data_IF_017906156836
#
_entry.id   IF_017906156836
#
_cell.length_a   1.000
_cell.length_b   1.000
_cell.length_c   1.000
_cell.angle_alpha   90.00
_cell.angle_beta   90.00
_cell.angle_gamma   90.00
#
_symmetry.space_group_name_H-M   'P 1'
#
loop_
_entity.id
_entity.type
_entity.pdbx_description
1 polymer ?
#
# COMPACT_ATOMS: atom_id res chain seq x y z
N UNK A 1 10.02 5.26 14.52
CA UNK A 1 9.06 4.82 13.65
C UNK A 1 7.48 5.03 14.52
N UNK A 2 6.22 5.51 13.56
CA UNK A 2 5.48 5.94 14.24
C UNK A 2 4.21 4.84 12.97
N UNK A 3 3.32 3.67 13.30
CA UNK A 3 2.48 3.56 12.59
C UNK A 3 0.91 4.18 12.78
N UNK A 4 0.65 4.75 12.44
CA UNK A 4 -0.80 5.05 12.09
C UNK A 4 -1.49 4.41 11.39
N UNK A 5 -3.33 4.00 11.63
CA UNK A 5 -4.10 3.97 11.10
C UNK A 5 -5.09 4.63 10.49
N UNK A 6 -5.18 4.83 9.26
CA UNK A 6 -6.19 5.75 8.60
C UNK A 6 -7.74 5.81 8.93
N UNK A 7 -7.85 4.60 7.79
CA UNK A 7 -9.11 4.13 7.78
C UNK A 7 -8.99 3.19 6.63
N UNK A 8 -10.13 2.11 6.94
CA UNK A 8 -9.98 0.61 5.93
C UNK A 8 -8.63 0.24 5.87
N UNK A 9 -8.24 0.19 4.66
CA UNK A 9 -6.86 -0.74 4.63
C UNK A 9 -5.30 0.42 4.34
N UNK A 10 -6.24 1.80 5.09
CA UNK A 10 -5.12 3.07 4.87
C UNK A 10 -4.61 2.98 5.65
N UNK A 11 -2.98 3.50 5.84
CA UNK A 11 -1.91 3.20 6.77
C UNK A 11 -0.93 4.31 6.59
N UNK A 12 -0.56 4.83 7.43
CA UNK A 12 0.55 5.93 7.64
C UNK A 12 2.22 5.54 8.39
N UNK A 13 2.99 5.68 7.90
CA UNK A 13 4.17 5.41 8.34
C UNK A 13 4.80 6.59 8.44
N UNK A 14 5.20 7.02 10.04
CA UNK A 14 6.07 8.21 10.35
C UNK A 14 7.76 8.17 10.67
N UNK A 15 8.59 8.67 9.99
CA UNK A 15 10.10 8.03 10.32
C UNK A 15 10.55 9.19 9.97
N UNK A 16 12.25 9.05 10.48
CA UNK A 16 13.09 10.17 10.64
C UNK A 16 13.06 10.91 9.12
N UNK A 17 12.85 12.26 9.07
CA UNK A 17 13.05 12.39 7.84
C UNK A 17 11.88 12.13 6.53
N UNK A 18 11.03 11.37 6.87
CA UNK A 18 10.32 10.80 5.79
C UNK A 18 8.83 10.26 6.30
N UNK A 19 7.46 10.42 5.21
CA UNK A 19 6.44 9.91 5.81
C UNK A 19 6.19 9.28 4.63
N UNK A 20 5.03 7.72 4.51
CA UNK A 20 4.57 7.25 3.49
C UNK A 20 3.10 7.47 4.26
N UNK A 21 2.38 7.04 3.19
CA UNK A 21 0.88 7.33 3.46
C UNK A 21 0.44 6.07 1.98
N UNK A 22 0.14 4.65 2.68
CA UNK A 22 -0.28 3.43 1.78
C UNK A 22 -1.90 3.19 1.90
N UNK A 23 -2.47 3.46 0.64
CA UNK A 23 -3.97 3.11 0.51
C UNK A 23 -5.05 3.54 0.81
N UNK A 24 -4.44 5.05 0.46
CA UNK A 24 -5.75 6.56 1.27
C UNK A 24 -6.94 6.02 0.43
N UNK A 25 -8.49 5.76 1.08
CA UNK A 25 -9.33 5.96 1.16
C UNK A 25 -9.80 7.00 1.50
N UNK A 26 -10.38 7.49 2.64
CA UNK A 26 -10.09 8.58 3.04
C UNK A 26 -9.79 9.10 4.83
N UNK A 27 -10.00 10.57 5.04
CA UNK A 27 -9.09 10.66 6.28
C UNK A 27 -9.43 11.23 7.15
N UNK A 28 -10.24 10.13 7.71
CA UNK A 28 -11.31 10.42 9.26
C UNK A 28 -10.71 8.74 9.45
N UNK A 29 -10.70 8.50 11.25
CA UNK A 29 -10.63 8.08 12.06
C UNK A 29 -12.01 7.45 13.23
N UNK A 30 -11.93 6.98 13.42
CA UNK A 30 -13.64 7.33 14.59
C UNK A 30 -12.76 7.30 16.06
N UNK A 31 -11.44 7.70 15.90
CA UNK A 31 -11.12 8.25 17.24
C UNK A 31 -10.36 9.65 17.03
N UNK A 32 -10.60 10.21 18.27
CA UNK A 32 -10.23 11.67 18.34
C UNK A 32 -8.70 11.88 18.17
N UNK A 33 -8.00 10.53 18.19
CA UNK A 33 -6.63 11.01 17.91
C UNK A 33 -6.25 11.40 16.57
N UNK A 34 -6.47 10.16 15.92
CA UNK A 34 -6.14 10.33 14.04
C UNK A 34 -6.92 10.86 13.54
N UNK A 35 -8.08 11.33 14.03
CA UNK A 35 -8.93 12.15 12.75
C UNK A 35 -8.62 13.45 12.46
N UNK A 36 -8.69 13.54 10.86
CA UNK A 36 -7.83 14.44 9.94
C UNK A 36 -6.28 14.32 9.65
N UNK A 37 -6.04 13.28 10.24
CA UNK A 37 -4.86 13.30 10.63
C UNK A 37 -3.60 13.60 9.45
N UNK A 38 -4.75 13.41 8.02
CA UNK A 38 -3.75 13.04 6.88
C UNK A 38 -3.72 14.42 6.73
N UNK A 39 -4.96 15.28 6.73
CA UNK A 39 -4.83 16.87 6.09
C UNK A 39 -3.87 17.88 6.72
N UNK A 40 -4.30 17.36 8.22
CA UNK A 40 -3.81 17.98 9.65
C UNK A 40 -2.34 18.16 9.77
N UNK A 41 -1.53 16.99 9.56
CA UNK A 41 -0.78 16.93 10.10
C UNK A 41 0.40 16.20 8.94
N UNK A 42 0.25 15.32 8.95
CA UNK A 42 0.73 14.27 7.22
C UNK A 42 1.36 15.06 6.70
N UNK A 43 0.81 15.76 5.96
CA UNK A 43 1.21 16.83 4.30
C UNK A 43 1.86 17.86 4.91
N UNK A 44 1.47 17.89 6.52
CA UNK A 44 2.16 19.31 6.39
C UNK A 44 3.71 19.01 6.98
N UNK A 45 4.15 17.33 7.60
CA UNK A 45 5.48 17.12 8.04
C UNK A 45 6.79 17.72 6.87
N UNK A 46 7.29 17.91 7.45
CA UNK A 46 8.83 18.21 6.80
C UNK A 46 9.40 16.54 6.32
N UNK A 47 10.57 16.88 5.42
CA UNK A 47 11.42 15.30 5.08
C UNK A 47 10.55 15.33 3.49
N UNK A 48 10.56 14.15 3.32
CA UNK A 48 10.17 13.05 2.61
C UNK A 48 8.80 12.64 2.04
N UNK A 49 7.93 12.83 0.97
CA UNK A 49 6.68 12.33 1.08
C UNK A 49 6.37 11.01 -0.21
N UNK A 50 6.09 10.33 0.64
CA UNK A 50 5.88 9.03 -0.48
C UNK A 50 4.19 8.17 -0.08
N UNK A 51 3.35 8.51 -1.22
CA UNK A 51 2.40 8.29 -1.41
C UNK A 51 2.55 6.99 -2.35
N UNK A 52 1.74 5.60 -1.73
CA UNK A 52 1.45 4.81 -2.10
C UNK A 52 -0.20 3.74 -2.18
N UNK A 53 -0.03 3.53 -3.63
CA UNK A 53 -1.61 2.66 -3.77
C UNK A 53 -1.24 1.14 -4.30
N UNK A 54 -2.03 0.20 -3.66
CA UNK A 54 -1.88 -1.28 -3.85
C UNK A 54 -2.51 -1.28 -5.35
N UNK A 55 -4.01 -0.83 -5.38
CA UNK A 55 -4.97 -1.05 -6.69
C UNK A 55 -5.58 -0.06 -6.96
N UNK A 56 -6.52 -0.16 -8.28
CA UNK A 56 -7.14 0.77 -8.40
C UNK A 56 -8.69 0.44 -7.59
N UNK A 57 -9.53 -0.22 -6.43
CA UNK A 57 -10.44 -0.20 -6.03
C UNK A 57 -10.82 1.48 -5.08
N UNK A 58 -11.42 1.87 -4.90
CA UNK A 58 -11.96 2.94 -4.34
C UNK A 58 -11.50 3.39 -3.03
N UNK A 59 -11.32 2.46 -2.26
CA UNK A 59 -11.32 1.54 -1.17
C UNK A 59 -9.70 1.86 -0.41
N UNK A 60 -8.89 1.85 -1.86
CA UNK A 60 -7.54 1.92 -1.61
C UNK A 60 -7.05 3.03 -2.57
N UNK A 61 -7.91 3.45 -3.31
CA UNK A 61 -7.08 4.66 -4.27
C UNK A 61 -7.96 5.55 -4.33
N UNK A 62 -7.87 6.71 -3.44
CA UNK A 62 -9.18 7.70 -3.59
C UNK A 62 -8.08 8.97 -4.60
N UNK A 63 -8.88 9.27 -5.81
CA UNK A 63 -8.17 10.10 -6.58
C UNK A 63 -7.94 11.55 -5.73
N UNK A 64 -8.37 12.03 -4.69
CA UNK A 64 -7.64 12.60 -4.08
C UNK A 64 -6.20 13.29 -3.61
N UNK A 65 -5.74 12.18 -3.52
CA UNK A 65 -4.40 11.96 -3.53
C UNK A 65 -4.00 13.00 -4.54
N UNK A 66 -4.34 13.13 -5.49
CA UNK A 66 -3.47 13.39 -6.93
C UNK A 66 -3.58 15.06 -6.84
N UNK A 67 -4.58 15.83 -6.05
CA UNK A 67 -5.08 16.56 -5.81
C UNK A 67 -3.79 17.58 -4.61
N UNK A 68 -2.93 16.39 -4.15
CA UNK A 68 -2.25 17.42 -2.72
C UNK A 68 -0.96 17.69 -3.14
N UNK A 69 -0.68 17.24 -4.73
CA UNK A 69 0.37 18.27 -5.74
C UNK A 69 0.40 19.64 -5.19
N UNK A 70 -1.10 19.95 -5.35
CA UNK A 70 -1.13 21.23 -5.22
C UNK A 70 -0.51 22.21 -4.04
N UNK A 71 -0.36 21.46 -2.92
CA UNK A 71 -0.15 21.90 -1.45
C UNK A 71 1.42 21.57 -1.67
N UNK A 72 1.87 20.08 -1.85
CA UNK A 72 2.99 19.27 -1.75
C UNK A 72 3.69 18.84 -2.95
N UNK A 73 4.02 19.46 -3.81
CA UNK A 73 4.38 19.26 -5.30
C UNK A 73 5.56 18.48 -5.29
N UNK A 74 6.20 18.03 -3.67
CA UNK A 74 7.60 17.24 -4.39
C UNK A 74 7.25 16.04 -3.47
N UNK A 75 5.36 15.34 -3.38
CA UNK A 75 5.53 13.94 -3.13
C UNK A 75 6.00 13.22 -4.66
N UNK A 76 6.08 12.20 -4.02
CA UNK A 76 6.40 10.85 -4.89
C UNK A 76 5.49 9.56 -4.61
N UNK A 77 4.69 9.74 -5.73
CA UNK A 77 3.50 8.77 -5.70
C UNK A 77 4.53 7.56 -6.72
N UNK A 78 3.79 6.27 -6.09
CA UNK A 78 4.55 5.11 -6.24
C UNK A 78 3.01 3.84 -6.55
N UNK A 79 2.88 3.98 -7.26
CA UNK A 79 1.36 2.75 -7.83
C UNK A 79 1.33 1.53 -8.07
N UNK A 80 0.35 0.87 -8.10
CA UNK A 80 0.33 -0.61 -9.13
C UNK A 80 -0.28 0.09 -10.56
N UNK A 81 0.67 -0.58 -11.42
CA UNK A 81 0.49 -0.18 -13.10
C UNK A 81 -1.38 -0.77 -13.39
N UNK A 82 -2.50 -1.41 -12.18
CA UNK A 82 -3.79 -1.57 -13.03
C UNK A 82 -4.11 -0.31 -12.35
N UNK A 83 -4.02 1.04 -11.70
CA UNK A 83 -4.44 1.94 -11.48
C UNK A 83 -4.21 2.80 -12.88
N UNK A 84 -2.94 3.04 -13.44
CA UNK A 84 -2.98 3.22 -14.50
C UNK A 84 -3.87 2.51 -15.76
N UNK A 85 -3.92 1.25 -16.22
CA UNK A 85 -4.48 0.20 -17.00
C UNK A 85 -5.91 0.66 -16.98
N UNK A 86 -6.88 1.09 -15.66
CA UNK A 86 -8.09 1.55 -15.13
C UNK A 86 -8.45 2.74 -15.12
N UNK A 87 -7.75 3.57 -15.78
CA UNK A 87 -7.35 4.86 -16.11
C UNK A 87 -8.00 5.68 -14.58
N UNK A 88 -7.54 5.23 -13.78
CA UNK A 88 -8.10 6.31 -12.57
C UNK A 88 -6.71 7.26 -12.05
N UNK A 89 -5.35 6.98 -12.81
CA UNK A 89 -4.54 8.06 -12.66
C UNK A 89 -3.91 8.03 -14.24
N UNK A 90 -3.51 9.28 -14.67
CA UNK A 90 -2.60 9.16 -15.89
C UNK A 90 -0.84 8.95 -15.66
N UNK A 91 -0.43 8.58 -16.91
CA UNK A 91 1.33 8.08 -16.90
C UNK A 91 2.29 9.08 -15.77
N UNK A 92 1.86 10.27 -16.21
CA UNK A 92 2.49 11.17 -15.88
C UNK A 92 2.32 11.60 -14.20
N UNK A 93 1.48 11.00 -13.61
CA UNK A 93 0.93 11.45 -11.80
C UNK A 93 1.91 10.73 -11.15
N UNK A 94 2.27 9.49 -11.74
CA UNK A 94 3.03 8.40 -10.59
C UNK A 94 4.21 7.60 -11.32
N UNK A 95 5.26 6.93 -10.50
CA UNK A 95 5.88 5.48 -10.76
C UNK A 95 5.21 4.49 -10.58
N UNK A 96 4.48 3.77 -11.72
CA UNK A 96 3.80 2.27 -11.66
C UNK A 96 4.96 1.37 -11.46
N UNK A 97 4.71 0.31 -10.98
CA UNK A 97 5.38 -0.89 -10.49
C UNK A 97 4.33 -1.79 -10.63
N UNK A 98 4.87 -3.13 -11.07
CA UNK A 98 3.64 -4.55 -11.49
C UNK A 98 4.65 -5.60 -10.10
N UNK A 99 4.13 -6.84 -10.13
CA UNK A 99 4.89 -8.04 -9.48
C UNK A 99 6.00 -8.01 -9.84
N UNK A 100 6.92 -8.75 -8.87
CA UNK A 100 8.42 -8.62 -9.36
C UNK A 100 9.05 -7.45 -9.73
N UNK A 101 8.76 -5.81 -10.16
CA UNK A 101 9.76 -4.60 -10.27
C UNK A 101 9.65 -4.13 -8.92
N UNK A 102 10.05 -3.25 -8.91
CA UNK A 102 10.62 -2.31 -7.77
C UNK A 102 11.38 -0.91 -7.59
N UNK A 103 10.73 -0.41 -6.87
CA UNK A 103 11.22 1.57 -6.85
C UNK A 103 12.51 1.01 -5.81
N UNK A 104 13.59 2.02 -6.21
CA UNK A 104 14.84 2.68 -5.10
C UNK A 104 15.06 3.72 -4.85
N UNK A 105 15.46 4.59 -4.29
CA UNK A 105 16.18 6.05 -4.06
C UNK A 105 16.92 5.76 -3.07
N UNK A 106 17.49 6.89 -2.63
CA UNK A 106 18.59 7.27 -1.60
C UNK A 106 17.68 7.24 0.35
N UNK A 107 16.56 6.47 0.03
CA UNK A 107 15.59 6.80 1.50
C UNK A 107 15.01 5.48 1.43
N UNK A 108 14.46 4.95 0.55
CA UNK A 108 13.72 3.46 0.97
C UNK A 108 13.83 2.43 -0.24
N UNK A 109 13.69 1.46 -0.27
CA UNK A 109 13.60 0.55 -1.12
C UNK A 109 12.22 0.08 -1.23
N UNK A 110 11.51 -0.37 -2.22
CA UNK A 110 9.77 -0.78 -2.44
C UNK A 110 10.61 -2.01 -3.69
N UNK A 111 9.74 -3.00 -3.04
CA UNK A 111 9.56 -4.27 -4.12
C UNK A 111 8.09 -4.93 -4.25
N UNK A 112 7.53 -5.06 -5.37
CA UNK A 112 6.11 -5.36 -5.66
C UNK A 112 5.90 -6.78 -5.88
N UNK A 113 4.97 -7.14 -4.49
CA UNK A 113 4.58 -8.59 -4.79
C UNK A 113 2.94 -8.75 -5.16
N UNK A 114 2.92 -10.07 -5.40
CA UNK A 114 1.58 -10.27 -5.89
C UNK A 114 0.37 -9.76 -5.04
N UNK A 115 -0.98 -10.02 -5.25
CA UNK A 115 -2.18 -10.03 -4.26
C UNK A 115 -3.07 -11.05 -5.26
N UNK A 116 -4.08 -11.25 -4.36
CA UNK A 116 -4.67 -12.87 -5.35
C UNK A 116 -6.33 -12.05 -5.43
N UNK A 117 -6.49 -11.03 -4.97
CA UNK A 117 -7.35 -9.93 -5.76
C UNK A 117 -7.16 -9.48 -6.97
N UNK A 118 -6.69 -8.31 -7.14
CA UNK A 118 -6.03 -6.73 -7.86
C UNK A 118 -4.76 -6.52 -7.40
N UNK A 119 -4.00 -6.11 -8.81
CA UNK A 119 -3.07 -5.32 -8.14
C UNK A 119 -1.97 -5.50 -7.33
N UNK A 120 -1.16 -5.24 -6.43
CA UNK A 120 -0.02 -5.67 -5.48
C UNK A 120 -0.50 -5.49 -4.10
N UNK A 121 1.62 -6.06 -3.36
CA UNK A 121 1.58 -6.06 -2.24
C UNK A 121 2.91 -5.39 -2.31
N UNK A 122 3.43 -4.48 -1.44
CA UNK A 122 4.52 -4.17 -1.31
C UNK A 122 4.90 -4.14 0.11
N UNK A 123 6.72 -4.58 -0.16
CA UNK A 123 7.58 -5.01 0.65
C UNK A 123 8.51 -3.80 0.43
N UNK A 124 8.26 -3.28 1.75
CA UNK A 124 9.27 -1.85 2.02
C UNK A 124 9.98 -1.75 3.03
N UNK A 125 11.32 -1.66 2.35
CA UNK A 125 12.93 -1.61 3.19
C UNK A 125 13.13 0.16 3.57
N UNK A 126 12.64 0.25 4.93
CA UNK A 126 13.29 1.57 5.38
C UNK A 126 13.81 1.86 6.92
N UNK A 127 15.37 2.63 6.56
CA UNK A 127 15.68 2.55 7.91
C UNK A 127 15.88 1.39 8.54
N UNK A 128 16.14 0.24 8.25
CA UNK A 128 16.71 -0.59 8.30
C UNK A 128 15.17 -1.72 8.78
N UNK A 129 14.44 -1.68 8.70
CA UNK A 129 12.76 -2.04 8.98
C UNK A 129 12.70 -2.95 7.58
N UNK A 130 12.11 -3.65 7.32
CA UNK A 130 11.34 -4.54 6.46
C UNK A 130 9.49 -4.37 7.03
N UNK A 131 9.01 -3.68 5.88
CA UNK A 131 7.12 -3.53 6.20
C UNK A 131 6.95 -4.18 4.90
N UNK A 132 5.79 -4.74 5.85
CA UNK A 132 4.94 -5.60 4.50
C UNK A 132 3.40 -5.06 4.91
N UNK A 133 3.13 -4.52 3.34
CA UNK A 133 1.50 -4.30 3.26
C UNK A 133 1.05 -4.75 2.44
N UNK A 134 -0.34 -5.40 2.82
CA UNK A 134 -0.71 -6.93 1.84
C UNK A 134 -1.40 -6.52 0.73
N UNK A 135 -2.04 -5.00 0.83
CA UNK A 135 -3.16 -4.42 0.38
C UNK A 135 -4.52 -5.64 0.23
N UNK A 136 -5.14 -6.00 -0.78
CA UNK A 136 -5.83 -7.07 -0.99
C UNK A 136 -5.47 -9.09 -0.89
N UNK A 137 -3.96 -9.08 -0.58
CA UNK A 137 -3.48 -10.47 -0.66
C UNK A 137 -4.18 -10.64 0.90
N UNK A 138 -5.56 -11.84 -0.02
CA UNK A 138 -5.86 -13.00 1.66
C UNK A 138 -6.33 -14.06 0.29
N UNK A 139 -6.62 -14.76 1.80
CA UNK A 139 -6.87 -16.18 1.07
C UNK A 139 -8.72 -16.15 1.23
N UNK A 140 -9.04 -15.58 -0.14
CA UNK A 140 -10.03 -15.35 -0.07
C UNK A 140 -11.38 -16.24 -0.61
N UNK A 141 -12.38 -16.69 0.21
CA UNK A 141 -13.13 -17.49 0.06
C UNK A 141 -13.82 -17.70 1.33
N UNK A 142 -15.58 -18.12 1.04
CA UNK A 142 -16.44 -17.86 2.03
C UNK A 142 -17.07 -18.97 2.18
N UNK A 143 -16.75 -19.87 3.17
CA UNK A 143 -16.62 -21.35 3.61
C UNK A 143 -18.41 -21.71 3.35
N UNK A 144 -19.11 -21.15 3.98
CA UNK A 144 -20.67 -21.25 3.48
C UNK A 144 -20.75 -21.65 2.20
N UNK A 145 -20.32 -20.48 1.06
CA UNK A 145 -20.74 -20.32 -0.36
C UNK A 145 -19.47 -21.02 -1.37
N UNK A 146 -18.75 -21.34 -1.00
CA UNK A 146 -17.63 -21.49 -2.03
C UNK A 146 -17.60 -23.25 -1.73
N UNK A 147 -17.11 -23.90 -3.50
CA UNK A 147 -16.70 -24.95 -3.52
C UNK A 147 -15.54 -25.20 -3.01
N UNK A 148 -15.49 -26.95 -2.74
CA UNK A 148 -14.13 -27.31 -2.42
C UNK A 148 -13.01 -26.73 -3.83
N UNK A 149 -13.06 -26.87 -4.57
CA UNK A 149 -12.43 -26.82 -5.45
C UNK A 149 -11.67 -24.80 -5.46
N UNK A 150 -12.87 -23.81 -5.51
CA UNK A 150 -12.98 -22.49 -4.89
C UNK A 150 -11.87 -21.94 -3.78
N UNK A 151 -12.33 -23.02 -2.77
CA UNK A 151 -11.58 -22.95 -1.35
C UNK A 151 -10.16 -23.22 -2.17
N UNK A 152 -10.13 -24.40 -2.46
CA UNK A 152 -8.25 -25.03 -2.69
C UNK A 152 -7.55 -24.51 -3.81
N UNK A 153 -8.43 -23.69 -4.75
CA UNK A 153 -8.16 -22.52 -5.52
C UNK A 153 -7.59 -21.27 -4.81
N UNK A 154 -8.18 -20.73 -3.83
CA UNK A 154 -8.11 -19.50 -2.99
C UNK A 154 -6.89 -19.52 -2.19
N UNK A 155 -6.66 -21.03 -1.70
CA UNK A 155 -5.48 -21.38 -0.88
C UNK A 155 -4.23 -21.45 -1.63
N UNK A 156 -4.41 -22.15 -2.50
CA UNK A 156 -3.25 -22.07 -3.69
C UNK A 156 -2.81 -21.08 -3.98
N UNK A 157 -3.60 -19.89 -4.56
CA UNK A 157 -3.41 -18.74 -4.84
C UNK A 157 -2.24 -17.79 -4.04
N UNK A 158 -2.83 -18.32 -2.73
CA UNK A 158 -2.84 -17.52 -1.35
C UNK A 158 -0.82 -17.95 -0.91
N UNK A 159 -0.80 -19.07 -1.03
CA UNK A 159 -0.12 -19.82 -0.30
C UNK A 159 1.43 -19.44 -1.35
N UNK A 160 0.83 -19.52 -2.90
CA UNK A 160 1.58 -19.01 -3.28
C UNK A 160 2.56 -17.72 -3.51
N UNK A 161 2.03 -16.64 -3.62
CA UNK A 161 2.07 -15.56 -2.82
C UNK A 161 3.25 -15.00 -1.97
N UNK A 162 2.76 -15.64 -0.83
CA UNK A 162 3.34 -16.06 0.62
C UNK A 162 4.62 -16.56 0.36
N UNK A 163 4.95 -17.68 -0.16
CA UNK A 163 5.79 -18.48 -0.34
C UNK A 163 6.85 -17.21 -1.24
N UNK A 164 6.64 -16.96 -2.10
CA UNK A 164 7.21 -16.09 -2.82
C UNK A 164 8.00 -14.98 -2.19
N UNK A 165 7.23 -14.22 -1.13
CA UNK A 165 7.30 -13.28 -0.10
C UNK A 165 8.27 -13.31 0.78
N UNK A 166 8.02 -15.03 1.62
CA UNK A 166 8.78 -15.60 2.18
C UNK A 166 10.43 -15.70 1.68
N UNK A 167 10.33 -16.54 0.51
CA UNK A 167 11.68 -16.36 0.09
C UNK A 167 12.07 -14.99 -0.66
N UNK A 168 11.62 -14.03 -0.46
CA UNK A 168 12.34 -12.48 -0.87
C UNK A 168 12.55 -12.07 0.66
N UNK A 169 12.05 -12.34 1.87
CA UNK A 169 11.97 -11.66 2.91
C UNK A 169 11.81 -12.42 4.04
N UNK A 170 12.94 -13.29 4.53
CA UNK A 170 12.59 -14.40 5.70
C UNK A 170 12.10 -13.70 6.75
N UNK A 171 12.43 -12.36 7.15
CA UNK A 171 11.81 -11.79 8.13
C UNK A 171 11.06 -10.40 7.97
N UNK A 172 9.87 -9.96 8.15
CA UNK A 172 9.36 -8.59 8.67
C UNK A 172 9.18 -8.24 9.96
N UNK A 173 9.51 -6.74 9.67
CA UNK A 173 9.42 -6.18 10.82
C UNK A 173 8.30 -5.87 11.51
N UNK A 174 7.14 -5.58 10.73
CA UNK A 174 5.83 -5.01 10.57
C UNK A 174 4.69 -5.73 9.38
N UNK A 175 3.72 -6.39 9.83
CA UNK A 175 2.79 -6.50 8.72
C UNK A 175 1.41 -6.06 9.08
N UNK A 176 1.14 -5.24 7.91
CA UNK A 176 -0.39 -4.56 7.48
C UNK A 176 -0.84 -5.41 6.81
N UNK A 177 -2.04 -6.37 7.11
CA UNK A 177 -2.57 -7.29 6.42
C UNK A 177 -4.42 -7.14 6.57
N UNK A 178 -4.99 -7.42 6.03
CA UNK A 178 -6.67 -7.85 5.83
C UNK A 178 -6.83 -7.85 6.91
#
# INVERSE_FOLDING_TARGET
MILDYIYHSGFAIEAEGVTLIIDYYKDSSETERNKGIVHDRLLQRPGKLYVLASHFHPDHFNREILTWKEQRPDIIYIFSKDILKHHRAQSEDAIYINKGEEYEDDTLRIQAFGSTDVGISFLIHLQGKSIFHAGDLNNWHWSEESTEQEIRKAEGDFLAEVKFLRESAPAVDLGMVP
#
